data_IF_288119467797
#
_entry.id   IF_288119467797
#
_cell.length_a   1.000
_cell.length_b   1.000
_cell.length_c   1.000
_cell.angle_alpha   90.00
_cell.angle_beta   90.00
_cell.angle_gamma   90.00
#
_symmetry.space_group_name_H-M   'P 1'
#
loop_
_entity.id
_entity.type
_entity.pdbx_description
1 polymer ?
#
# COMPACT_ATOMS: atom_id res chain seq x y z
N UNK A 1 -1.26 11.82 25.70
CA UNK A 1 -2.21 12.54 24.44
C UNK A 1 -1.26 12.57 23.28
N UNK A 2 0.01 12.49 22.96
CA UNK A 2 0.37 12.91 21.70
C UNK A 2 0.80 11.37 21.09
N UNK A 3 1.02 10.23 21.85
CA UNK A 3 1.39 8.53 21.28
C UNK A 3 -0.50 8.80 20.76
N UNK A 4 -1.24 8.58 21.76
CA UNK A 4 -2.84 8.34 21.18
C UNK A 4 -3.06 9.05 19.84
N UNK A 5 -2.40 10.38 19.56
CA UNK A 5 -2.68 11.22 18.79
C UNK A 5 -2.16 10.41 17.49
N UNK A 6 -0.56 9.99 17.26
CA UNK A 6 -0.33 9.66 16.10
C UNK A 6 -0.40 7.81 15.94
N UNK A 7 -1.25 6.58 16.85
CA UNK A 7 -1.94 5.93 16.31
C UNK A 7 -3.27 6.07 15.81
N UNK A 8 -3.97 7.61 16.27
CA UNK A 8 -5.14 7.58 15.62
C UNK A 8 -4.65 8.16 13.92
N UNK A 9 -3.67 8.74 14.12
CA UNK A 9 -3.51 9.19 12.29
C UNK A 9 -2.76 7.66 11.56
N UNK A 10 -1.93 7.09 12.53
CA UNK A 10 -1.22 5.47 11.48
C UNK A 10 -3.00 4.62 10.94
N UNK A 11 -3.92 4.79 12.48
CA UNK A 11 -4.93 3.72 11.80
C UNK A 11 -5.94 4.23 10.38
N UNK A 12 -6.02 5.92 10.81
CA UNK A 12 -7.07 6.56 9.68
C UNK A 12 -6.21 6.62 8.34
N UNK A 13 -4.84 6.86 8.45
CA UNK A 13 -3.95 6.17 7.10
C UNK A 13 -4.27 4.84 6.59
N UNK A 14 -3.97 4.09 7.10
CA UNK A 14 -4.41 2.70 6.89
C UNK A 14 -5.36 2.48 6.55
N UNK A 15 -6.73 3.39 7.17
CA UNK A 15 -7.84 2.98 6.89
C UNK A 15 -8.35 3.25 5.13
N UNK A 16 -7.98 4.69 5.36
CA UNK A 16 -7.81 5.03 3.91
C UNK A 16 -6.86 4.47 2.70
N UNK A 17 -6.16 3.60 3.28
CA UNK A 17 -4.91 2.48 2.74
C UNK A 17 -5.97 1.16 1.99
N UNK A 18 -6.33 1.11 2.87
CA UNK A 18 -7.90 -0.06 2.70
C UNK A 18 -8.63 0.41 2.11
N UNK A 19 -9.32 1.29 1.97
CA UNK A 19 -10.53 2.02 1.26
C UNK A 19 -9.88 2.29 -0.37
N UNK A 20 -8.69 2.31 -0.84
CA UNK A 20 -7.94 2.50 -1.71
C UNK A 20 -7.66 1.44 -2.54
N UNK A 21 -7.04 0.18 -1.62
CA UNK A 21 -6.91 -0.98 -2.24
C UNK A 21 -8.30 -2.06 -2.59
N UNK A 22 -8.87 -1.72 -1.73
CA UNK A 22 -10.46 -2.05 -2.53
C UNK A 22 -10.82 -1.83 -3.31
N UNK A 23 -10.74 -0.73 -3.84
CA UNK A 23 -11.40 0.27 -5.06
C UNK A 23 -10.47 -0.52 -6.26
N UNK A 24 -8.73 -0.76 -5.80
CA UNK A 24 -8.30 -1.11 -6.74
C UNK A 24 -8.41 -2.49 -7.24
N UNK A 25 -8.82 -3.58 -6.25
CA UNK A 25 -9.09 -5.18 -6.61
C UNK A 25 -10.53 -4.53 -7.10
N UNK A 26 -11.36 -3.99 -6.63
CA UNK A 26 -12.42 -4.17 -7.39
C UNK A 26 -12.29 -3.74 -9.00
N UNK A 27 -11.63 -2.76 -8.94
CA UNK A 27 -11.33 -2.41 -10.51
C UNK A 27 -10.76 -3.60 -11.45
N UNK A 28 -9.71 -4.07 -10.62
CA UNK A 28 -8.70 -5.01 -11.21
C UNK A 28 -9.59 -6.44 -11.71
N UNK A 29 -11.08 -6.56 -10.89
CA UNK A 29 -11.92 -7.76 -10.77
C UNK A 29 -12.72 -7.66 -12.35
N UNK A 30 -13.51 -6.56 -12.20
CA UNK A 30 -14.21 -6.07 -13.04
C UNK A 30 -13.56 -5.54 -14.64
N UNK A 31 -12.36 -5.33 -14.59
CA UNK A 31 -11.51 -5.34 -15.59
C UNK A 31 -11.23 -6.41 -16.52
N UNK A 32 -10.85 -7.51 -15.47
CA UNK A 32 -10.66 -8.86 -16.17
C UNK A 32 -11.58 -9.84 -16.34
N UNK A 33 -12.61 -9.21 -15.90
CA UNK A 33 -14.15 -10.07 -16.19
C UNK A 33 -14.56 -9.43 -16.90
N UNK A 34 -14.94 -8.33 -17.74
CA UNK A 34 -15.18 -7.04 -18.97
C UNK A 34 -14.78 -6.20 -20.21
N UNK A 35 -13.80 -6.82 -20.72
CA UNK A 35 -13.04 -6.38 -21.94
C UNK A 35 -13.83 -4.99 -22.39
N UNK A 36 -13.43 -4.33 -22.18
CA UNK A 36 -13.51 -2.98 -22.91
C UNK A 36 -14.26 -1.60 -21.55
N UNK A 37 -14.03 -2.45 -20.14
CA UNK A 37 -14.45 -1.79 -19.34
C UNK A 37 -13.75 -0.25 -18.75
N UNK A 38 -13.77 0.77 -18.51
CA UNK A 38 -13.49 1.89 -18.19
C UNK A 38 -13.59 2.50 -16.63
N UNK A 39 -13.19 2.06 -15.72
CA UNK A 39 -13.17 2.39 -14.64
C UNK A 39 -13.12 4.05 -14.22
N UNK A 40 -13.67 4.24 -13.42
CA UNK A 40 -13.42 5.71 -12.68
C UNK A 40 -12.60 6.56 -12.70
N UNK A 41 -11.54 6.10 -12.51
CA UNK A 41 -9.60 6.62 -12.39
C UNK A 41 -9.02 6.49 -13.89
N UNK A 42 -9.53 6.22 -14.73
CA UNK A 42 -9.14 5.89 -16.47
C UNK A 42 -9.41 7.55 -16.87
N UNK A 43 -8.64 8.33 -16.43
CA UNK A 43 -8.82 9.72 -16.46
C UNK A 43 -8.16 9.84 -17.99
N UNK A 44 -7.61 9.31 -19.21
CA UNK A 44 -7.23 9.76 -20.00
C UNK A 44 -6.09 8.33 -20.46
N UNK A 45 -5.90 8.41 -22.09
CA UNK A 45 -5.73 6.68 -22.74
C UNK A 45 -3.92 6.81 -22.08
N UNK A 46 -3.27 8.09 -21.18
CA UNK A 46 -1.69 7.73 -20.17
C UNK A 46 -2.05 7.64 -18.88
N UNK A 47 -3.33 7.44 -19.04
CA UNK A 47 -3.75 7.66 -17.15
C UNK A 47 -4.94 7.04 -16.92
N UNK A 48 -4.65 5.25 -17.32
CA UNK A 48 -5.23 4.02 -16.89
C UNK A 48 -5.14 3.52 -16.14
N UNK A 49 -5.75 3.56 -14.90
CA UNK A 49 -6.00 2.07 -13.81
C UNK A 49 -6.42 1.15 -14.34
N UNK A 50 -6.95 0.81 -15.22
CA UNK A 50 -7.43 -0.29 -15.22
C UNK A 50 -6.34 -1.12 -16.42
N UNK A 51 -5.96 -0.52 -17.44
CA UNK A 51 -4.75 -0.89 -17.89
C UNK A 51 -3.61 -1.52 -17.10
N UNK A 52 -3.13 -0.66 -16.12
CA UNK A 52 -2.13 -0.98 -15.16
C UNK A 52 -2.16 -1.92 -14.33
N UNK A 53 -3.89 -2.45 -13.70
CA UNK A 53 -4.21 -3.57 -12.72
C UNK A 53 -4.73 -4.75 -13.41
N UNK A 54 -4.82 -4.55 -14.39
CA UNK A 54 -4.77 -5.81 -15.99
C UNK A 54 -3.39 -6.35 -16.11
N UNK A 55 -2.51 -5.45 -15.59
CA UNK A 55 -1.15 -5.99 -16.36
C UNK A 55 -0.53 -7.34 -16.02
N UNK A 56 0.64 -7.82 -16.23
CA UNK A 56 0.99 -8.86 -15.53
C UNK A 56 1.85 -8.44 -14.11
N UNK A 57 2.09 -7.63 -14.17
CA UNK A 57 2.74 -6.67 -12.85
C UNK A 57 1.70 -6.66 -11.74
N UNK A 58 0.60 -6.38 -11.68
CA UNK A 58 -0.59 -6.40 -11.01
C UNK A 58 -0.91 -7.31 -10.01
N UNK A 59 0.00 -8.41 -10.08
CA UNK A 59 -0.44 -9.72 -9.07
C UNK A 59 0.96 -10.41 -8.70
N UNK A 60 1.32 -10.44 -7.98
CA UNK A 60 2.62 -10.96 -6.84
C UNK A 60 3.08 -10.33 -7.76
N UNK A 61 3.42 -9.40 -7.84
CA UNK A 61 4.58 -7.88 -7.82
C UNK A 61 5.33 -8.10 -9.59
N UNK A 62 4.64 -9.01 -10.54
CA UNK A 62 5.36 -9.78 -11.69
C UNK A 62 6.65 -10.58 -11.77
N UNK A 63 6.91 -11.02 -10.24
CA UNK A 63 7.95 -11.59 -9.34
C UNK A 63 7.54 -13.27 -9.46
N UNK A 64 6.15 -13.66 -8.85
CA UNK A 64 5.80 -15.00 -8.72
C UNK A 64 5.55 -15.55 -9.45
N UNK A 65 5.98 -16.92 -10.20
CA UNK A 65 5.31 -17.56 -10.89
C UNK A 65 4.15 -18.01 -11.03
N UNK A 66 3.67 -18.86 -11.94
CA UNK A 66 1.76 -18.98 -12.25
C UNK A 66 1.39 -19.77 -11.57
N UNK A 67 2.45 -20.98 -11.03
CA UNK A 67 1.86 -22.02 -10.40
C UNK A 67 2.00 -21.73 -8.93
N UNK A 68 2.16 -20.78 -8.34
CA UNK A 68 2.47 -20.17 -7.24
C UNK A 68 1.50 -19.91 -6.55
N UNK A 69 1.03 -20.28 -5.29
CA UNK A 69 -0.38 -20.13 -4.10
C UNK A 69 -0.05 -18.24 -3.92
N UNK A 70 1.08 -17.85 -4.25
CA UNK A 70 1.54 -16.46 -3.95
C UNK A 70 0.86 -16.06 -4.89
N UNK A 71 0.71 -15.99 -5.89
CA UNK A 71 0.16 -15.11 -7.01
C UNK A 71 -1.17 -14.78 -7.31
N UNK A 72 -1.06 -13.66 -5.96
CA UNK A 72 -2.06 -13.05 -5.82
C UNK A 72 -2.87 -11.79 -6.10
N UNK A 73 -3.44 -11.00 -6.49
CA UNK A 73 -3.60 -9.60 -6.93
C UNK A 73 -2.49 -8.39 -5.24
N UNK A 74 -1.64 -7.60 -6.40
CA UNK A 74 -0.68 -6.64 -5.60
C UNK A 74 -2.04 -5.65 -4.21
N UNK A 75 -3.19 -5.56 -4.72
CA UNK A 75 -4.00 -4.90 -3.84
C UNK A 75 -4.47 -5.82 -2.87
N UNK A 76 -4.12 -7.38 -2.70
CA UNK A 76 -4.34 -8.13 -1.31
C UNK A 76 -3.57 -7.57 -0.99
N UNK A 77 -2.15 -8.28 -0.95
CA UNK A 77 -1.39 -7.53 0.10
C UNK A 77 -1.27 -6.57 0.60
N UNK A 78 -1.13 -5.54 -0.11
CA UNK A 78 -1.39 -3.96 0.47
C UNK A 78 -2.74 -3.96 1.85
N UNK A 79 -4.00 -4.53 1.04
CA UNK A 79 -4.75 -4.95 2.47
C UNK A 79 -4.31 -5.75 3.68
N UNK A 80 -3.89 -6.53 3.68
CA UNK A 80 -3.19 -7.66 4.90
C UNK A 80 -2.40 -6.69 4.82
N UNK A 81 -1.42 -5.72 4.47
CA UNK A 81 -0.39 -5.15 5.17
C UNK A 81 -0.86 -4.13 5.86
N UNK A 82 -2.01 -2.95 5.28
CA UNK A 82 -2.76 -1.99 6.21
C UNK A 82 -3.73 -2.77 7.40
N UNK A 83 -4.44 -4.33 7.66
CA UNK A 83 -4.54 -4.62 8.71
C UNK A 83 -3.99 -4.88 9.78
N UNK A 84 -2.76 -5.53 9.39
CA UNK A 84 -1.52 -5.70 9.99
C UNK A 84 -1.06 -4.04 10.93
N UNK A 85 -0.96 -3.67 10.00
CA UNK A 85 -0.65 -1.78 10.58
C UNK A 85 -1.09 -1.80 11.85
N UNK A 86 -2.76 -1.52 11.63
CA UNK A 86 -3.43 -1.04 12.25
C UNK A 86 -3.57 -2.05 13.56
N UNK A 87 -3.89 -3.39 13.27
CA UNK A 87 -3.50 -4.31 14.39
C UNK A 87 -2.52 -4.13 15.52
N UNK A 88 -0.57 -4.49 14.80
CA UNK A 88 0.32 -3.95 15.45
C UNK A 88 -0.05 -2.40 16.18
N UNK A 89 -0.05 -1.34 15.43
CA UNK A 89 -0.57 -0.21 16.04
C UNK A 89 -0.90 0.14 17.18
N UNK A 90 -1.54 -0.65 17.90
CA UNK A 90 -2.40 -0.34 19.45
C UNK A 90 -1.38 -0.64 20.45
N UNK A 91 -0.40 -1.49 19.96
CA UNK A 91 0.95 -1.83 20.64
C UNK A 91 2.02 -0.81 21.51
N UNK A 92 1.97 -0.40 22.03
CA UNK A 92 3.15 0.53 22.76
C UNK A 92 4.59 0.07 23.18
N UNK A 93 4.62 -1.05 22.32
CA UNK A 93 6.30 -1.90 22.57
C UNK A 93 7.12 -0.94 21.53
N UNK A 94 8.39 -1.02 22.17
CA UNK A 94 9.57 -0.73 20.82
C UNK A 94 9.72 -1.49 19.96
N UNK A 95 10.12 -2.65 20.78
CA UNK A 95 10.07 -3.95 19.18
C UNK A 95 8.78 -4.04 18.42
N UNK A 96 7.65 -3.71 18.77
CA UNK A 96 6.54 -3.63 18.09
C UNK A 96 6.87 -2.72 16.33
N UNK A 97 6.81 -1.57 16.72
CA UNK A 97 7.21 -0.31 16.27
C UNK A 97 8.37 -0.54 15.56
N UNK A 98 9.75 -0.90 15.72
CA UNK A 98 10.88 -1.57 15.18
C UNK A 98 10.03 -2.54 13.86
N UNK A 99 9.38 -3.49 14.34
CA UNK A 99 9.09 -4.83 13.55
C UNK A 99 7.59 -3.70 12.31
N UNK A 100 6.78 -2.86 12.69
CA UNK A 100 6.28 -2.34 12.19
C UNK A 100 6.87 -0.96 11.12
N UNK A 101 8.00 -0.40 11.65
CA UNK A 101 9.42 0.12 10.30
C UNK A 101 9.72 -1.22 9.38
N UNK A 102 10.30 -1.87 9.79
CA UNK A 102 10.85 -2.68 8.64
C UNK A 102 10.28 -3.03 7.45
N UNK A 103 8.54 -3.78 8.44
CA UNK A 103 7.59 -3.69 7.24
C UNK A 103 7.45 -2.66 6.18
N UNK A 104 6.91 -1.29 6.92
CA UNK A 104 6.80 0.08 6.44
C UNK A 104 7.76 -0.03 5.05
N UNK A 105 9.52 -0.15 5.37
CA UNK A 105 10.79 0.00 4.78
C UNK A 105 10.14 -1.00 3.19
N UNK A 106 9.83 -2.15 3.46
CA UNK A 106 9.81 -2.98 2.60
C UNK A 106 8.55 -2.64 1.74
N UNK A 107 7.32 -2.43 2.36
CA UNK A 107 6.52 -1.88 1.49
C UNK A 107 7.32 -0.28 1.00
N UNK A 108 7.49 0.28 0.94
CA UNK A 108 8.55 1.65 0.49
C UNK A 108 9.20 0.93 -0.98
N UNK A 109 10.07 -0.02 -0.47
CA UNK A 109 10.92 -0.45 -1.61
C UNK A 109 10.00 -0.72 -2.62
N UNK A 110 8.77 -1.81 -2.22
CA UNK A 110 7.85 -2.44 -3.27
C UNK A 110 7.36 -0.97 -4.02
N UNK A 111 6.70 -0.14 -3.50
CA UNK A 111 6.77 1.35 -3.99
C UNK A 111 7.07 1.89 -4.80
N UNK A 112 8.75 2.19 -4.69
CA UNK A 112 9.89 2.49 -5.49
C UNK A 112 9.88 1.53 -6.84
N UNK A 113 9.61 -0.32 -6.64
CA UNK A 113 9.62 -0.88 -7.63
C UNK A 113 8.47 -0.51 -8.16
N UNK A 114 7.35 -0.75 -8.16
CA UNK A 114 6.08 -0.60 -8.76
C UNK A 114 6.00 0.87 -9.80
N UNK A 115 6.31 1.98 -8.50
CA UNK A 115 6.75 3.39 -9.53
C UNK A 115 7.60 3.38 -10.44
N UNK A 116 8.70 2.31 -10.79
CA UNK A 116 9.41 2.28 -12.11
C UNK A 116 8.59 1.36 -12.89
N UNK A 117 7.99 -0.11 -12.53
CA UNK A 117 7.56 -0.17 -13.48
C UNK A 117 6.05 0.67 -14.29
N UNK A 118 5.34 1.56 -13.52
CA UNK A 118 4.73 2.22 -13.61
C UNK A 118 5.13 3.58 -14.52
N UNK A 119 6.20 3.78 -14.43
CA UNK A 119 6.75 5.02 -15.30
C UNK A 119 7.67 4.66 -16.57
N UNK A 120 8.64 3.60 -16.52
CA UNK A 120 9.18 2.79 -17.40
C UNK A 120 9.02 2.10 -18.58
N UNK A 121 8.06 0.70 -17.66
CA UNK A 121 7.89 -0.60 -18.77
C UNK A 121 6.36 -0.11 -18.97
N UNK A 122 5.00 0.50 -18.56
CA UNK A 122 3.88 0.41 -18.76
C UNK A 122 4.09 2.05 -19.16
N UNK A 123 4.50 2.69 -19.03
CA UNK A 123 4.24 4.61 -19.24
C UNK A 123 2.63 4.94 -19.05
N UNK A 124 2.58 4.26 -18.22
CA UNK A 124 1.32 4.95 -17.82
C UNK A 124 0.85 5.12 -16.55
N UNK A 125 -0.20 6.49 -16.21
CA UNK A 125 -0.92 6.97 -14.71
C UNK A 125 -1.45 6.54 -13.85
N UNK A 126 -0.98 5.89 -12.86
CA UNK A 126 -2.41 4.84 -11.85
C UNK A 126 -2.41 5.74 -11.15
N UNK A 127 -3.78 6.81 -10.82
CA UNK A 127 -3.62 7.54 -9.69
C UNK A 127 -4.21 6.83 -8.14
N UNK A 128 -4.72 5.84 -8.43
CA UNK A 128 -4.69 4.44 -7.24
C UNK A 128 -3.83 4.27 -6.79
N UNK A 129 -2.68 3.69 -7.52
CA UNK A 129 -1.05 3.19 -7.38
C UNK A 129 -0.70 4.46 -6.25
N UNK A 130 -0.23 5.75 -7.06
CA UNK A 130 0.40 6.79 -6.43
C UNK A 130 -0.54 7.12 -5.39
N UNK A 131 -1.42 6.85 -4.92
CA UNK A 131 -2.03 7.41 -3.90
C UNK A 131 -1.82 6.27 -3.05
N UNK A 132 -1.59 4.96 -3.15
CA UNK A 132 -1.20 4.25 -2.04
C UNK A 132 0.51 4.50 -1.63
N UNK A 133 1.30 4.98 -2.46
CA UNK A 133 2.75 5.23 -2.54
C UNK A 133 2.82 6.26 -1.42
N UNK A 134 1.55 7.53 -1.29
CA UNK A 134 1.19 8.73 -0.35
C UNK A 134 1.36 8.01 0.90
N UNK A 135 0.20 7.13 1.32
CA UNK A 135 -0.02 6.14 2.22
C UNK A 135 1.15 5.65 2.94
N UNK A 136 1.79 5.00 1.82
CA UNK A 136 2.54 4.18 2.42
C UNK A 136 3.42 4.87 3.57
N UNK A 137 4.10 6.25 2.37
CA UNK A 137 5.06 7.46 2.92
C UNK A 137 4.45 7.80 4.18
N UNK A 138 3.38 7.96 4.70
CA UNK A 138 2.72 8.84 5.23
C UNK A 138 2.64 8.21 6.68
N UNK A 139 2.35 6.40 6.66
CA UNK A 139 2.42 5.77 7.83
C UNK A 139 3.64 5.16 8.10
N UNK A 140 5.32 5.32 7.03
CA UNK A 140 6.28 5.54 7.84
C UNK A 140 6.81 6.79 8.67
N UNK A 141 6.29 7.62 8.11
CA UNK A 141 6.32 8.80 8.55
C UNK A 141 5.87 8.89 10.22
N UNK A 142 4.71 8.60 10.22
CA UNK A 142 4.06 8.47 11.77
C UNK A 142 4.65 7.25 12.35
N UNK A 143 5.30 6.20 12.21
CA UNK A 143 5.48 4.72 12.70
C UNK A 143 6.91 5.40 13.02
N UNK A 144 7.81 6.53 12.48
CA UNK A 144 8.85 6.51 13.23
C UNK A 144 8.71 7.86 14.38
N UNK A 145 8.17 8.91 13.55
CA UNK A 145 7.34 9.73 15.22
C UNK A 145 7.33 8.68 16.22
N UNK A 146 5.89 7.78 16.40
CA UNK A 146 5.88 6.98 17.51
C UNK A 146 6.82 6.40 17.62
N UNK A 147 8.11 5.94 17.20
CA UNK A 147 9.33 5.49 17.49
C UNK A 147 10.11 6.56 18.38
N UNK A 148 10.10 7.70 17.58
CA UNK A 148 11.24 8.27 18.84
C UNK A 148 10.28 9.20 19.64
N UNK A 149 8.77 8.79 19.93
CA UNK A 149 8.39 9.20 21.28
C UNK A 149 8.66 8.39 22.83
N UNK A 150 8.30 6.60 21.74
CA UNK A 150 8.46 5.41 22.75
C UNK A 150 10.06 5.45 23.25
N UNK A 151 10.66 5.80 22.29
CA UNK A 151 12.28 5.61 23.19
C UNK A 151 12.21 6.66 23.21
N UNK A 152 12.10 7.91 23.93
CA UNK A 152 12.55 9.15 24.29
C UNK A 152 11.74 8.97 26.23
N UNK A 153 10.60 8.25 26.32
CA UNK A 153 9.60 7.61 27.11
C UNK A 153 10.71 6.53 28.05
N UNK A 154 11.11 5.55 27.59
CA UNK A 154 12.25 4.81 28.03
C UNK A 154 13.40 4.98 28.57
N UNK A 155 13.93 6.47 28.10
CA UNK A 155 15.13 7.45 28.84
C UNK A 155 14.73 8.21 30.14
N UNK A 156 13.52 7.99 30.55
CA UNK A 156 12.95 8.65 31.34
C UNK A 156 12.59 8.07 32.53
#
# INVERSE_FOLDING_TARGET
>A
MKEANVNRAIIFASLVGILVSTYAMYVELVADLKPGYKALCDISEHASCSKVLTSKYAKGLGLVSQDSLFKVPNCVYGIIFFCIIIFLSTFNKISVVRLLLCLSAVSLLTCVYLAYLLIFVLRDFCIVCVSTYFINAAIAFFLNKKHALLCAKKSN
#
